data_IF_517559003491
#
_entry.id   IF_517559003491
#
_cell.length_a   1.000
_cell.length_b   1.000
_cell.length_c   1.000
_cell.angle_alpha   90.00
_cell.angle_beta   90.00
_cell.angle_gamma   90.00
#
_symmetry.space_group_name_H-M   'P 1'
#
loop_
_entity.id
_entity.type
_entity.pdbx_description
1 polymer ?
#
# COMPACT_ATOMS: atom_id res chain seq x y z
N UNK A 1 60.47 -14.70 -8.72
CA UNK A 1 59.56 -13.68 -9.27
C UNK A 1 58.49 -13.94 -7.33
N UNK A 2 58.44 -12.60 -6.17
CA UNK A 2 57.74 -13.57 -5.59
C UNK A 2 56.47 -12.24 -6.38
N UNK A 3 55.75 -12.77 -5.84
CA UNK A 3 54.00 -12.39 -6.08
C UNK A 3 53.80 -11.31 -5.17
N UNK A 4 53.13 -10.30 -5.23
CA UNK A 4 52.97 -9.45 -3.89
C UNK A 4 51.66 -9.53 -3.77
N UNK A 5 50.93 -11.04 -3.34
CA UNK A 5 49.75 -11.17 -2.53
C UNK A 5 49.37 -10.30 -1.01
N UNK A 6 50.26 -8.92 -0.64
CA UNK A 6 49.88 -8.05 0.00
C UNK A 6 48.92 -6.92 -0.14
N UNK A 7 49.15 -6.41 -1.70
CA UNK A 7 48.25 -5.72 -2.17
C UNK A 7 46.82 -6.15 -2.24
N UNK A 8 46.73 -7.55 -2.81
CA UNK A 8 45.47 -8.04 -2.64
C UNK A 8 44.47 -8.03 -1.26
N UNK A 9 45.46 -8.32 -0.29
CA UNK A 9 44.25 -8.38 0.48
C UNK A 9 43.81 -6.85 1.40
N UNK A 10 44.72 -6.19 0.97
CA UNK A 10 44.27 -4.36 1.23
C UNK A 10 43.18 -3.84 0.37
N UNK A 11 43.39 -4.21 -0.66
CA UNK A 11 42.35 -3.83 -1.92
C UNK A 11 40.99 -4.26 -1.40
N UNK A 12 41.05 -5.23 -0.99
CA UNK A 12 39.74 -6.43 -0.77
C UNK A 12 39.22 -5.82 1.13
N UNK A 13 39.75 -5.50 1.80
CA UNK A 13 39.69 -4.64 2.96
C UNK A 13 39.08 -3.22 2.81
N UNK A 14 39.32 -2.70 1.66
CA UNK A 14 39.21 -1.36 1.72
C UNK A 14 37.58 -1.98 0.24
N UNK A 15 37.54 -2.39 -0.20
CA UNK A 15 35.92 -3.07 -1.25
C UNK A 15 35.25 -3.37 -0.19
N UNK A 16 35.32 -3.83 0.68
CA UNK A 16 34.43 -4.51 1.91
C UNK A 16 33.52 -3.22 2.69
N UNK A 17 34.61 -2.41 3.22
CA UNK A 17 34.24 -1.03 4.23
C UNK A 17 33.71 -0.18 3.19
N UNK A 18 33.69 0.06 1.43
CA UNK A 18 33.21 0.99 0.91
C UNK A 18 31.59 0.17 0.48
N UNK A 19 31.36 -1.17 0.30
CA UNK A 19 30.41 -2.04 0.01
C UNK A 19 29.57 -1.92 1.31
N UNK A 20 29.63 -1.59 2.60
CA UNK A 20 29.08 -1.73 4.04
C UNK A 20 28.64 -0.23 4.06
N UNK A 21 28.95 1.37 3.20
CA UNK A 21 28.54 2.43 3.16
C UNK A 21 28.00 2.68 1.98
N UNK A 22 27.23 1.54 1.33
CA UNK A 22 26.25 1.51 0.01
C UNK A 22 25.14 0.75 0.60
N UNK A 23 25.20 0.25 1.55
CA UNK A 23 23.38 -0.13 2.10
C UNK A 23 22.82 1.27 2.73
N UNK A 24 22.53 1.68 1.49
CA UNK A 24 21.14 2.73 1.22
C UNK A 24 20.24 2.01 1.96
N UNK A 25 19.82 1.60 2.70
CA UNK A 25 18.78 0.80 2.74
C UNK A 25 17.66 1.84 2.04
N UNK A 26 17.66 0.91 1.21
CA UNK A 26 16.67 1.40 0.07
C UNK A 26 14.88 1.17 0.79
N UNK A 27 14.45 2.29 1.87
CA UNK A 27 13.10 1.58 2.13
C UNK A 27 12.22 2.22 0.90
N UNK A 28 12.16 0.81 0.23
CA UNK A 28 11.39 0.46 -1.43
C UNK A 28 10.00 0.79 -0.57
N UNK A 29 9.29 1.98 -1.40
CA UNK A 29 8.36 1.83 -1.43
C UNK A 29 7.49 0.36 -1.32
N UNK A 30 6.81 0.15 -0.24
CA UNK A 30 5.77 -1.07 0.14
C UNK A 30 4.77 -0.40 -0.91
N UNK A 31 3.84 -0.03 -0.90
CA UNK A 31 2.32 0.32 -1.48
C UNK A 31 2.87 0.53 -2.99
N UNK A 32 2.09 -0.56 -3.52
CA UNK A 32 2.23 -0.35 -5.37
C UNK A 32 1.02 0.14 -5.71
N UNK A 33 1.00 1.83 -6.11
CA UNK A 33 -0.03 2.39 -6.98
C UNK A 33 -0.16 2.17 -8.23
N UNK A 34 -1.22 2.04 -8.97
CA UNK A 34 -1.71 1.94 -10.07
C UNK A 34 -2.88 3.36 -10.70
N UNK A 35 -2.90 4.09 -11.34
CA UNK A 35 -3.66 5.06 -11.86
C UNK A 35 -3.78 4.71 -12.97
N UNK A 36 -5.07 4.36 -13.56
CA UNK A 36 -5.85 3.89 -14.70
C UNK A 36 -6.17 5.35 -15.78
N UNK A 37 -5.19 5.85 -16.19
CA UNK A 37 -5.29 6.93 -17.60
C UNK A 37 -5.15 6.11 -18.67
N UNK A 38 -6.38 6.10 -19.39
CA UNK A 38 -7.87 6.37 -19.13
C UNK A 38 -8.48 5.11 -18.32
N UNK A 39 -9.29 5.82 -17.32
CA UNK A 39 -9.94 5.21 -16.41
C UNK A 39 -10.39 2.92 -17.29
N UNK A 40 -10.81 2.44 -16.40
CA UNK A 40 -11.39 1.50 -17.01
C UNK A 40 -13.01 1.44 -16.64
N UNK A 41 -13.63 1.14 -18.23
CA UNK A 41 -15.10 1.42 -17.73
C UNK A 41 -15.60 -0.17 -18.31
N UNK A 42 -16.75 -0.82 -17.31
CA UNK A 42 -17.67 -1.95 -18.01
C UNK A 42 -18.99 -1.57 -18.29
N UNK A 43 -19.56 -1.61 -19.11
CA UNK A 43 -20.89 -0.76 -19.45
C UNK A 43 -21.47 -1.64 -20.41
N UNK A 44 -22.83 -1.39 -20.81
CA UNK A 44 -23.82 -2.06 -21.92
C UNK A 44 -23.90 -3.85 -21.34
N UNK A 45 -24.74 -4.33 -22.28
CA UNK A 45 -25.16 -5.65 -21.97
C UNK A 45 -24.57 -6.80 -22.41
N UNK A 46 -24.30 -7.29 -21.12
CA UNK A 46 -22.86 -8.05 -20.81
C UNK A 46 -21.47 -7.86 -21.01
N UNK A 47 -21.28 -6.57 -20.59
CA UNK A 47 -19.72 -6.04 -20.75
C UNK A 47 -18.82 -6.84 -19.32
N UNK A 48 -17.81 -6.86 -19.65
CA UNK A 48 -16.62 -7.96 -18.23
C UNK A 48 -15.41 -7.17 -19.08
N UNK A 49 -14.35 -6.94 -17.79
CA UNK A 49 -13.16 -6.81 -17.73
C UNK A 49 -12.67 -7.29 -16.49
N UNK A 50 -11.33 -7.81 -16.51
CA UNK A 50 -10.63 -7.71 -15.49
C UNK A 50 -8.97 -7.37 -15.26
N UNK A 51 -8.55 -7.47 -14.34
CA UNK A 51 -7.58 -6.57 -13.48
C UNK A 51 -6.86 -7.76 -13.07
N UNK A 52 -5.12 -7.79 -13.41
CA UNK A 52 -4.50 -8.03 -12.77
C UNK A 52 -3.72 -7.17 -12.00
N UNK A 53 -3.73 -7.21 -10.83
CA UNK A 53 -3.13 -6.28 -9.43
C UNK A 53 -1.70 -6.07 -9.19
N UNK A 54 -1.23 -7.39 -9.39
CA UNK A 54 0.07 -7.82 -9.25
C UNK A 54 0.99 -7.89 -10.16
N UNK A 55 0.65 -7.85 -11.35
CA UNK A 55 1.18 -8.33 -13.04
C UNK A 55 1.85 -9.77 -12.76
N UNK A 56 1.04 -10.65 -11.77
CA UNK A 56 1.50 -11.95 -12.41
C UNK A 56 1.53 -12.78 -13.43
N UNK A 57 0.69 -12.50 -14.41
CA UNK A 57 -0.09 -12.57 -15.60
C UNK A 57 -1.33 -13.51 -15.15
N UNK A 58 -2.28 -13.01 -14.02
CA UNK A 58 -3.29 -13.95 -13.56
C UNK A 58 -4.14 -12.66 -13.46
N UNK A 59 -5.46 -12.78 -13.96
CA UNK A 59 -6.24 -11.80 -13.52
C UNK A 59 -7.14 -12.02 -11.69
N UNK A 60 -7.00 -11.00 -10.77
CA UNK A 60 -6.93 -11.12 -9.62
C UNK A 60 -9.05 -11.02 -9.29
N UNK A 61 -9.21 -9.90 -10.42
CA UNK A 61 -10.92 -9.43 -9.68
C UNK A 61 -11.41 -9.11 -11.30
N UNK A 62 -12.29 -9.71 -11.38
CA UNK A 62 -13.36 -9.66 -12.61
C UNK A 62 -14.90 -8.35 -12.18
N UNK A 63 -14.55 -7.76 -13.13
CA UNK A 63 -15.90 -6.36 -12.84
C UNK A 63 -16.90 -7.10 -14.25
N UNK A 64 -17.99 -7.21 -13.79
CA UNK A 64 -19.15 -6.93 -15.21
C UNK A 64 -20.57 -6.21 -15.06
N UNK A 65 -20.97 -5.73 -15.61
CA UNK A 65 -22.35 -5.04 -15.75
C UNK A 65 -23.47 -6.61 -16.52
N UNK A 66 -24.48 -6.67 -16.40
CA UNK A 66 -25.25 -7.28 -17.28
C UNK A 66 -27.40 -6.61 -16.72
N UNK A 67 -27.58 -6.45 -17.84
CA UNK A 67 -28.70 -5.86 -17.78
C UNK A 67 -29.64 -6.46 -19.10
N UNK A 68 -30.80 -7.05 -18.70
CA UNK A 68 -32.07 -7.90 -19.32
C UNK A 68 -33.23 -7.18 -19.43
N UNK A 69 -34.08 -7.09 -20.09
CA UNK A 69 -35.59 -7.00 -20.06
C UNK A 69 -36.64 -8.11 -20.96
N UNK A 70 -37.36 -8.43 -20.41
CA UNK A 70 -38.23 -9.67 -20.14
C UNK A 70 -39.98 -9.87 -20.14
N UNK A 71 -40.25 -10.54 -21.03
CA UNK A 71 -41.59 -10.27 -20.62
C UNK A 71 -42.14 -11.66 -19.79
N UNK A 72 -43.80 -11.55 -19.20
CA UNK A 72 -43.76 -13.01 -18.46
C UNK A 72 -45.82 -12.88 -18.37
N UNK A 73 -45.83 -14.08 -18.43
CA UNK A 73 -47.25 -14.08 -18.09
C UNK A 73 -47.80 -14.99 -16.68
N UNK A 74 -48.28 -14.15 -15.59
CA UNK A 74 -48.79 -14.81 -14.53
C UNK A 74 -50.67 -14.41 -14.14
N UNK A 75 -51.26 -16.11 -13.81
CA UNK A 75 -51.99 -15.38 -14.13
C UNK A 75 -53.30 -14.81 -15.22
N UNK A 76 -52.65 -14.88 -16.41
CA UNK A 76 -53.22 -14.46 -17.59
C UNK A 76 -52.78 -12.65 -17.88
N UNK A 77 -52.37 -12.55 -16.96
CA UNK A 77 -51.48 -10.92 -16.61
C UNK A 77 -50.69 -10.55 -17.45
N UNK A 78 -50.06 -10.26 -18.53
CA UNK A 78 -48.84 -10.02 -18.95
C UNK A 78 -48.18 -8.92 -17.89
N UNK A 79 -46.79 -9.53 -17.57
CA UNK A 79 -45.91 -8.38 -17.15
C UNK A 79 -44.58 -8.18 -17.92
N UNK A 80 -43.58 -7.25 -18.28
CA UNK A 80 -42.55 -6.67 -18.39
C UNK A 80 -42.00 -6.97 -16.91
N UNK A 81 -40.19 -7.12 -17.04
CA UNK A 81 -39.47 -6.72 -16.15
C UNK A 81 -38.12 -6.16 -16.46
N UNK A 82 -37.37 -5.50 -15.92
CA UNK A 82 -36.33 -5.08 -16.75
C UNK A 82 -35.39 -5.04 -15.34
N UNK A 83 -34.29 -5.99 -15.39
CA UNK A 83 -32.76 -6.71 -14.62
C UNK A 83 -31.91 -5.81 -15.06
N UNK A 84 -30.98 -5.29 -14.07
CA UNK A 84 -29.59 -4.75 -14.20
C UNK A 84 -28.99 -4.99 -12.57
N UNK A 85 -27.62 -5.72 -13.03
CA UNK A 85 -26.75 -5.75 -12.32
C UNK A 85 -25.39 -5.18 -12.64
N UNK A 86 -24.76 -4.67 -11.27
CA UNK A 86 -23.33 -4.41 -11.67
C UNK A 86 -22.46 -5.18 -10.06
N UNK A 87 -22.09 -5.82 -10.92
CA UNK A 87 -20.94 -6.90 -9.89
C UNK A 87 -19.66 -7.04 -9.97
N UNK A 88 -18.55 -7.47 -9.04
CA UNK A 88 -17.30 -7.69 -9.01
C UNK A 88 -17.27 -9.62 -8.40
N UNK A 89 -16.13 -10.18 -8.82
CA UNK A 89 -15.65 -11.29 -8.33
C UNK A 89 -14.55 -11.51 -8.16
N UNK A 90 -13.88 -11.93 -6.97
CA UNK A 90 -12.29 -12.33 -7.01
C UNK A 90 -12.34 -13.27 -7.56
N UNK A 91 -10.83 -13.87 -8.34
CA UNK A 91 -10.56 -14.87 -8.86
C UNK A 91 -9.45 -14.91 -8.19
N UNK A 92 -9.04 -16.71 -8.44
CA UNK A 92 -7.89 -17.24 -8.29
C UNK A 92 -7.37 -17.03 -6.58
N UNK A 93 -8.84 -17.58 -5.70
CA UNK A 93 -8.70 -17.47 -4.36
C UNK A 93 -8.37 -16.61 -3.74
N UNK A 94 -8.35 -15.05 -4.69
CA UNK A 94 -8.41 -13.76 -3.92
C UNK A 94 -9.53 -13.53 -3.14
N UNK A 95 -9.62 -12.37 -2.52
CA UNK A 95 -11.04 -12.29 -1.09
C UNK A 95 -11.47 -10.62 -1.47
N UNK A 96 -12.54 -10.34 -1.27
CA UNK A 96 -13.29 -9.24 -1.37
C UNK A 96 -13.45 -8.78 0.11
N UNK A 97 -13.08 -7.48 0.65
CA UNK A 97 -13.36 -6.91 1.64
C UNK A 97 -14.98 -6.89 1.73
N UNK A 98 -15.10 -7.90 3.06
CA UNK A 98 -16.75 -7.73 2.78
C UNK A 98 -17.02 -9.10 3.72
N UNK A 99 -18.40 -9.38 4.17
CA UNK A 99 -18.58 -10.60 4.45
C UNK A 99 -19.53 -11.36 3.19
N UNK A 100 -19.52 -12.51 3.32
CA UNK A 100 -20.59 -13.45 2.58
C UNK A 100 -22.20 -13.46 3.26
N UNK A 101 -22.81 -12.79 2.38
CA UNK A 101 -24.38 -13.19 2.90
C UNK A 101 -24.73 -14.25 1.86
N UNK A 102 -25.69 -15.50 2.31
CA UNK A 102 -26.58 -16.13 1.90
C UNK A 102 -27.67 -16.20 1.80
N UNK A 103 -28.33 -15.84 0.59
CA UNK A 103 -29.81 -15.49 0.13
C UNK A 103 -30.27 -17.19 0.23
N UNK A 104 -31.78 -16.97 -0.08
CA UNK A 104 -32.30 -18.56 0.28
C UNK A 104 -31.64 -19.88 -1.34
N UNK A 105 -30.87 -18.97 -2.31
CA UNK A 105 -31.03 -19.68 -3.79
C UNK A 105 -29.39 -19.62 -4.47
N UNK A 106 -28.67 -18.65 -3.34
CA UNK A 106 -27.34 -17.87 -3.65
C UNK A 106 -26.48 -17.13 -2.69
N UNK A 107 -25.30 -17.31 -2.57
CA UNK A 107 -24.43 -16.18 -1.74
C UNK A 107 -23.60 -15.05 -2.64
N UNK A 108 -23.53 -14.04 -1.56
CA UNK A 108 -22.65 -13.00 -2.11
C UNK A 108 -22.16 -12.47 -1.14
N UNK A 109 -20.75 -11.69 -1.39
CA UNK A 109 -19.97 -11.07 -0.79
C UNK A 109 -20.87 -9.66 -0.75
N UNK A 110 -21.28 -9.25 0.52
CA UNK A 110 -21.31 -7.67 0.92
C UNK A 110 -20.28 -7.08 1.22
N UNK A 111 -20.17 -6.12 -0.29
CA UNK A 111 -18.52 -5.24 -0.50
C UNK A 111 -18.84 -3.71 0.28
N UNK A 112 -18.73 -3.20 1.53
CA UNK A 112 -19.14 -2.11 1.43
C UNK A 112 -18.24 -0.99 0.81
N UNK A 113 -18.77 0.27 0.65
CA UNK A 113 -18.57 1.66 0.24
C UNK A 113 -17.39 2.40 1.43
N UNK A 114 -15.89 1.82 1.40
CA UNK A 114 -15.35 2.50 2.78
C UNK A 114 -14.64 4.17 2.43
N UNK A 115 -15.03 4.39 3.28
CA UNK A 115 -14.45 6.10 3.43
C UNK A 115 -12.85 6.40 3.22
N UNK A 116 -12.06 7.26 2.63
CA UNK A 116 -10.50 7.77 2.49
C UNK A 116 -10.16 7.37 3.70
N UNK A 117 -8.74 6.70 3.79
CA UNK A 117 -8.19 6.65 5.29
C UNK A 117 -8.36 5.75 6.32
N UNK A 118 -9.72 4.56 5.40
CA UNK A 118 -9.73 3.28 6.08
C UNK A 118 -8.96 2.65 6.00
N UNK A 119 -8.27 1.52 7.05
CA UNK A 119 -7.33 0.58 7.21
C UNK A 119 -7.75 -0.68 7.09
N UNK A 120 -6.81 -1.22 5.97
CA UNK A 120 -7.87 -2.77 5.64
C UNK A 120 -6.30 -3.40 6.13
N UNK A 121 -6.93 -4.39 6.66
CA UNK A 121 -5.92 -5.17 7.30
C UNK A 121 -6.64 -7.10 7.83
N UNK A 122 -5.49 -7.60 8.63
CA UNK A 122 -6.07 -8.94 8.52
C UNK A 122 -7.38 -9.38 9.93
N UNK A 123 -7.10 -8.21 10.82
CA UNK A 123 -8.44 -8.06 11.60
C UNK A 123 -9.98 -8.18 11.02
N UNK A 124 -10.18 -7.83 9.52
CA UNK A 124 -11.30 -7.58 9.16
C UNK A 124 -11.67 -8.74 7.77
N UNK A 125 -13.27 -8.79 8.03
CA UNK A 125 -13.68 -9.59 7.07
C UNK A 125 -13.41 -9.41 5.64
N UNK A 126 -13.25 -10.93 5.52
CA UNK A 126 -12.76 -11.33 3.32
C UNK A 126 -13.65 -12.32 3.08
N UNK A 127 -14.10 -12.12 1.99
CA UNK A 127 -14.45 -13.69 1.65
C UNK A 127 -14.05 -13.93 0.18
N UNK A 128 -13.93 -14.99 -0.43
CA UNK A 128 -14.23 -14.89 -1.70
C UNK A 128 -15.18 -15.08 -2.64
N UNK A 129 -15.18 -15.05 -3.98
CA UNK A 129 -16.39 -15.22 -5.06
C UNK A 129 -17.40 -13.88 -5.40
N UNK A 130 -18.37 -13.90 -5.58
CA UNK A 130 -18.98 -12.62 -6.40
C UNK A 130 -19.38 -12.01 -5.42
N UNK A 131 -19.21 -10.29 -5.75
CA UNK A 131 -19.32 -9.55 -5.06
C UNK A 131 -21.16 -8.49 -5.53
N UNK A 132 -22.14 -7.80 -5.21
CA UNK A 132 -22.93 -7.50 -5.70
C UNK A 132 -22.81 -6.14 -5.20
N UNK A 133 -22.58 -5.19 -6.43
CA UNK A 133 -22.19 -3.71 -6.20
C UNK A 133 -23.52 -3.00 -6.18
N UNK A 134 -24.41 -3.08 -7.18
CA UNK A 134 -25.44 -2.95 -7.47
C UNK A 134 -26.50 -3.83 -7.98
N UNK A 135 -28.00 -3.80 -7.78
CA UNK A 135 -29.09 -4.72 -8.60
C UNK A 135 -30.17 -3.78 -8.98
N UNK A 136 -30.89 -3.66 -9.60
CA UNK A 136 -32.21 -2.98 -9.63
C UNK A 136 -33.12 -4.07 -10.72
N UNK A 137 -34.00 -4.66 -9.86
CA UNK A 137 -35.50 -5.36 -10.86
C UNK A 137 -36.87 -4.08 -10.79
N UNK A 138 -37.10 -3.63 -11.78
CA UNK A 138 -38.57 -3.16 -11.82
C UNK A 138 -38.81 -4.22 -12.69
N UNK A 139 -40.35 -4.21 -12.49
CA UNK A 139 -41.58 -5.39 -12.84
C UNK A 139 -42.83 -4.08 -13.31
N UNK A 140 -43.19 -4.48 -14.20
CA UNK A 140 -44.25 -3.52 -14.84
C UNK A 140 -45.35 -4.41 -15.20
N UNK A 141 -46.74 -4.38 -14.76
CA UNK A 141 -47.73 -4.77 -15.09
C UNK A 141 -48.94 -3.92 -16.29
N UNK A 142 -49.03 -4.38 -16.86
CA UNK A 142 -49.28 -3.47 -18.93
C UNK A 142 -48.99 -2.10 -18.63
N UNK A 143 -47.66 -1.92 -18.32
CA UNK A 143 -47.55 -0.32 -18.54
C UNK A 143 -47.15 0.50 -17.76
N UNK A 144 -47.76 -0.19 -16.46
CA UNK A 144 -47.13 0.60 -15.35
C UNK A 144 -46.55 -0.23 -14.13
N UNK A 145 -45.25 0.57 -13.39
CA UNK A 145 -44.43 -0.01 -12.48
C UNK A 145 -45.66 -0.78 -11.21
N UNK A 146 -45.28 -2.29 -10.84
CA UNK A 146 -45.41 -2.58 -9.77
C UNK A 146 -44.95 -3.12 -8.88
N UNK A 147 -43.54 -3.42 -9.46
CA UNK A 147 -42.38 -3.83 -7.90
C UNK A 147 -41.39 -3.12 -8.52
N UNK A 148 -40.68 -2.82 -7.59
CA UNK A 148 -39.30 -1.88 -7.82
C UNK A 148 -38.68 -2.43 -6.88
N UNK A 149 -36.92 -3.30 -7.13
CA UNK A 149 -36.09 -3.85 -6.40
C UNK A 149 -34.90 -3.10 -6.41
N UNK A 150 -34.39 -2.38 -5.12
CA UNK A 150 -32.75 -2.34 -5.62
C UNK A 150 -32.05 -2.96 -4.37
N UNK A 151 -30.97 -3.33 -4.68
CA UNK A 151 -30.47 -4.12 -3.58
C UNK A 151 -28.88 -3.49 -4.10
N UNK A 152 -27.43 -3.42 -2.85
CA UNK A 152 -25.79 -3.32 -3.20
C UNK A 152 -26.38 -1.77 -2.56
N UNK A 153 -24.61 -1.87 -2.43
CA UNK A 153 -24.58 -0.32 -1.69
C UNK A 153 -23.73 0.82 -2.42
N UNK A 154 -23.41 0.44 -3.88
CA UNK A 154 -22.51 0.95 -4.74
C UNK A 154 -23.48 2.02 -6.03
N UNK A 155 -24.31 1.27 -6.06
CA UNK A 155 -25.89 2.12 -6.85
C UNK A 155 -25.04 3.76 -6.77
N UNK A 156 -24.63 4.79 -7.69
CA UNK A 156 -24.58 6.17 -7.73
C UNK A 156 -23.53 6.80 -6.31
N UNK A 157 -23.11 5.61 -6.61
CA UNK A 157 -21.13 5.79 -5.72
C UNK A 157 -20.40 6.57 -6.53
N UNK A 158 -19.67 7.80 -6.09
CA UNK A 158 -18.90 8.27 -7.17
C UNK A 158 -17.41 8.00 -6.41
N UNK A 159 -16.59 7.39 -7.41
CA UNK A 159 -14.76 7.05 -6.24
C UNK A 159 -15.28 6.68 -4.64
N UNK A 160 -16.02 5.98 -4.92
CA UNK A 160 -15.50 4.47 -3.56
C UNK A 160 -14.61 4.03 -3.45
N UNK A 161 -14.22 3.28 -2.77
CA UNK A 161 -13.02 2.73 -2.08
C UNK A 161 -13.68 1.30 -1.59
N UNK A 162 -13.12 0.27 -2.48
CA UNK A 162 -13.86 -1.13 -2.40
C UNK A 162 -12.00 -1.96 -1.67
N UNK A 163 -12.31 -2.61 -0.49
CA UNK A 163 -11.23 -3.22 -0.72
C UNK A 163 -11.04 -4.30 -0.59
N UNK A 164 -9.84 -4.90 -0.42
CA UNK A 164 -9.55 -6.33 -1.26
C UNK A 164 -7.99 -6.88 -0.85
N UNK A 165 -7.85 -8.40 -0.69
CA UNK A 165 -6.72 -8.69 -0.66
C UNK A 165 -6.38 -9.84 -1.44
N UNK A 166 -5.11 -9.72 -2.14
CA UNK A 166 -4.16 -11.09 -3.14
C UNK A 166 -3.81 -12.29 -1.93
N UNK A 167 -4.27 -13.55 -2.53
CA UNK A 167 -4.03 -14.15 -1.50
C UNK A 167 -2.80 -14.86 -2.19
N UNK A 168 -1.30 -15.27 -1.86
CA UNK A 168 -0.49 -16.09 -2.65
C UNK A 168 0.57 -16.77 -1.32
N UNK A 169 0.08 -18.08 -1.97
CA UNK A 169 0.36 -19.37 -0.75
C UNK A 169 -0.15 -18.91 0.31
N UNK A 170 0.63 -18.64 1.61
CA UNK A 170 -0.12 -18.17 2.65
C UNK A 170 -0.20 -16.70 3.71
N UNK A 171 0.18 -16.18 2.29
CA UNK A 171 0.70 -14.69 3.01
C UNK A 171 -0.30 -13.65 2.20
N UNK A 172 -1.16 -12.76 2.59
CA UNK A 172 -2.23 -11.80 2.23
C UNK A 172 -1.42 -10.75 2.41
N UNK A 173 -1.95 -9.83 0.79
CA UNK A 173 -1.69 -8.44 0.38
C UNK A 173 -2.37 -7.60 0.19
N UNK A 174 -2.87 -6.93 1.10
CA UNK A 174 -4.19 -6.06 1.06
C UNK A 174 -4.08 -4.53 0.15
N UNK A 175 -5.09 -4.22 -0.19
CA UNK A 175 -5.35 -3.59 -1.48
C UNK A 175 -6.65 -2.94 -1.06
N UNK A 176 -6.76 -1.58 -2.02
CA UNK A 176 -7.92 -0.59 -2.19
C UNK A 176 -7.64 -0.63 -3.73
N UNK A 177 -9.40 -0.62 -4.19
CA UNK A 177 -9.64 -0.17 -5.69
C UNK A 177 -10.81 1.08 -5.33
N UNK A 178 -10.37 2.14 -6.37
CA UNK A 178 -11.59 3.41 -6.63
C UNK A 178 -12.01 3.01 -7.47
N UNK A 179 -13.74 2.91 -7.06
CA UNK A 179 -14.67 2.27 -8.05
C UNK A 179 -15.52 3.73 -8.22
N UNK A 180 -16.62 3.95 -9.39
CA UNK A 180 -17.72 4.15 -9.01
C UNK A 180 -18.44 3.44 -9.89
N UNK A 181 -20.34 3.09 -9.77
CA UNK A 181 -21.21 2.73 -10.14
C UNK A 181 -22.38 3.85 -9.92
N UNK A 182 -23.01 3.77 -11.71
CA UNK A 182 -23.81 4.47 -11.66
C UNK A 182 -25.39 4.18 -11.00
N UNK A 183 -26.25 5.10 -11.63
CA UNK A 183 -27.28 5.20 -10.24
C UNK A 183 -28.07 3.55 -10.88
N UNK A 184 -28.14 3.77 -12.07
CA UNK A 184 -29.17 2.31 -12.58
C UNK A 184 -27.88 0.83 -12.19
N UNK A 185 -27.09 0.87 -11.62
CA UNK A 185 -26.17 -0.43 -12.28
C UNK A 185 -25.85 -0.71 -13.49
N UNK A 186 -25.89 -0.10 -14.05
CA UNK A 186 -25.06 -0.14 -15.57
C UNK A 186 -23.88 0.07 -16.32
N UNK A 187 -23.07 0.77 -15.47
CA UNK A 187 -22.06 0.79 -15.69
C UNK A 187 -20.92 1.22 -14.70
N UNK A 188 -19.78 0.49 -14.42
CA UNK A 188 -18.76 0.31 -13.57
C UNK A 188 -17.17 1.29 -14.04
N UNK A 189 -17.10 2.06 -13.32
CA UNK A 189 -15.79 2.64 -13.77
C UNK A 189 -14.98 2.59 -12.69
N UNK A 190 -13.31 2.09 -13.03
CA UNK A 190 -12.31 1.62 -12.10
C UNK A 190 -11.44 2.88 -12.41
N UNK A 191 -10.83 3.55 -11.34
CA UNK A 191 -10.18 4.68 -11.89
C UNK A 191 -8.50 4.35 -11.34
N UNK A 192 -8.08 3.52 -10.05
CA UNK A 192 -6.89 3.45 -9.30
C UNK A 192 -7.21 2.30 -8.68
N UNK A 193 -5.70 2.28 -8.17
CA UNK A 193 -5.96 0.79 -7.04
C UNK A 193 -4.15 1.15 -6.69
N UNK A 194 -4.50 0.43 -5.42
CA UNK A 194 -3.50 0.24 -4.55
C UNK A 194 -3.05 -1.21 -3.66
N UNK A 195 -1.89 -1.68 -4.06
CA UNK A 195 -1.83 -2.71 -2.87
C UNK A 195 -0.06 -2.83 -1.86
N UNK A 196 -0.57 -3.19 -0.35
CA UNK A 196 0.69 -3.22 0.30
C UNK A 196 1.62 -4.10 -0.16
N UNK A 197 2.83 -4.12 -1.01
CA UNK A 197 3.79 -5.56 -1.59
C UNK A 197 3.94 -6.24 -0.31
N UNK A 198 4.05 -5.45 0.84
CA UNK A 198 4.38 -6.23 2.45
C UNK A 198 3.63 -7.28 2.71
N UNK A 199 3.90 -8.91 3.00
CA UNK A 199 3.06 -9.55 3.32
C UNK A 199 2.39 -9.05 4.72
N UNK A 200 0.93 -9.34 4.94
CA UNK A 200 0.58 -9.27 6.25
C UNK A 200 0.37 -7.69 6.46
N UNK A 201 0.73 -6.56 5.97
CA UNK A 201 0.67 -5.32 6.30
C UNK A 201 -0.04 -4.66 5.94
N UNK A 202 -0.89 -3.93 6.78
CA UNK A 202 -2.36 -2.81 6.64
C UNK A 202 -1.81 -2.07 5.01
N UNK A 203 -3.43 -1.35 4.61
CA UNK A 203 -2.85 -0.45 3.87
C UNK A 203 -4.02 0.44 4.30
N UNK A 204 -4.25 2.13 4.03
CA UNK A 204 -5.47 2.71 4.29
C UNK A 204 -5.82 3.09 2.73
N UNK A 205 -7.27 2.96 2.82
CA UNK A 205 -8.02 3.47 1.70
C UNK A 205 -7.13 4.89 0.93
N UNK A 206 -7.19 4.62 -0.78
CA UNK A 206 -6.39 6.63 -0.89
C UNK A 206 -5.06 6.21 -0.48
N UNK A 207 -4.25 5.58 0.13
CA UNK A 207 -2.58 5.52 0.68
C UNK A 207 -2.02 5.40 -1.24
N UNK A 208 -1.10 6.13 -1.86
CA UNK A 208 -0.78 5.83 -2.86
C UNK A 208 0.60 5.56 -3.03
N UNK A 209 1.41 5.73 -1.69
CA UNK A 209 2.61 5.18 -1.27
C UNK A 209 3.06 4.95 -0.22
N UNK A 210 3.66 4.25 0.34
CA UNK A 210 4.17 3.81 1.44
C UNK A 210 4.19 5.35 2.29
N UNK A 211 3.50 5.84 3.61
CA UNK A 211 3.84 6.95 4.21
C UNK A 211 5.52 6.71 4.26
N UNK A 212 6.57 7.24 4.42
CA UNK A 212 7.87 7.33 4.45
C UNK A 212 7.07 7.89 5.84
N UNK A 213 7.73 6.49 7.11
CA UNK A 213 7.52 7.17 8.50
C UNK A 213 8.82 7.92 8.24
N UNK A 214 8.52 8.95 8.40
CA UNK A 214 9.36 10.30 8.72
C UNK A 214 10.39 9.81 9.71
N UNK A 215 11.47 9.76 9.25
CA UNK A 215 12.72 8.81 10.09
C UNK A 215 12.67 9.80 10.82
N UNK A 216 12.45 9.59 12.08
CA UNK A 216 12.28 10.89 13.45
C UNK A 216 13.75 10.80 13.55
N UNK A 217 14.08 10.53 13.18
CA UNK A 217 16.17 11.22 13.10
C UNK A 217 16.53 11.79 11.70
N UNK A 218 15.86 12.13 10.77
CA UNK A 218 15.97 13.15 9.95
C UNK A 218 16.20 14.59 10.44
N UNK A 219 15.31 14.80 11.42
CA UNK A 219 15.47 16.33 12.36
C UNK A 219 16.01 16.35 13.11
N UNK A 220 17.40 15.23 13.71
CA UNK A 220 18.95 15.28 14.53
C UNK A 220 19.45 16.44 13.50
N UNK A 221 20.26 17.48 15.03
CA UNK A 221 20.42 18.26 14.08
C UNK A 221 21.89 17.57 14.69
N UNK A 222 22.94 18.27 13.58
CA UNK A 222 24.60 17.57 14.17
C UNK A 222 25.21 18.14 12.88
N UNK A 223 26.11 18.97 13.82
CA UNK A 223 27.25 20.08 13.62
C UNK A 223 28.19 19.87 14.64
N UNK A 224 29.44 21.16 13.82
CA UNK A 224 30.73 21.09 14.86
C UNK A 224 31.28 22.47 14.62
N UNK A 225 31.74 22.48 16.08
CA UNK A 225 31.99 23.53 16.54
C UNK A 225 33.76 23.57 16.64
N UNK A 226 34.71 24.06 16.10
CA UNK A 226 36.19 23.27 16.70
C UNK A 226 36.38 22.13 16.79
N UNK A 227 36.50 21.22 17.95
CA UNK A 227 36.95 19.99 18.02
C UNK A 227 35.32 19.50 19.28
N UNK A 228 34.37 19.72 18.82
CA UNK A 228 32.90 19.47 19.07
C UNK A 228 32.08 19.37 18.15
N UNK A 229 31.37 18.12 18.33
CA UNK A 229 30.44 18.03 18.06
C UNK A 229 29.33 17.95 18.36
N UNK A 230 28.47 18.70 18.38
CA UNK A 230 27.05 19.37 19.03
C UNK A 230 26.22 18.11 18.10
N UNK A 231 25.37 17.80 19.16
CA UNK A 231 23.92 16.64 18.27
C UNK A 231 22.67 16.74 19.21
N UNK A 232 21.63 17.25 18.59
CA UNK A 232 20.34 17.00 19.18
C UNK A 232 19.26 16.36 18.91
N UNK A 233 18.89 15.77 19.19
CA UNK A 233 17.53 14.60 19.06
C UNK A 233 16.11 15.34 19.22
N UNK A 234 15.40 15.35 17.47
CA UNK A 234 13.89 15.75 17.99
C UNK A 234 13.58 15.15 18.97
N UNK A 235 12.25 15.91 19.74
CA UNK A 235 11.61 15.37 20.87
C UNK A 235 10.77 14.01 20.98
N UNK A 236 10.34 13.76 19.33
CA UNK A 236 10.36 12.64 19.00
C UNK A 236 10.64 11.24 19.16
N UNK A 237 11.52 11.34 19.24
CA UNK A 237 12.72 10.45 19.18
C UNK A 237 13.03 10.02 20.65
N UNK A 238 11.98 8.97 21.51
CA UNK A 238 12.51 8.88 23.20
C UNK A 238 13.32 7.74 23.15
N UNK A 239 13.74 7.10 21.92
CA UNK A 239 14.62 5.98 22.10
C UNK A 239 15.96 6.64 22.55
N UNK A 240 17.23 5.42 22.86
CA UNK A 240 18.83 5.77 23.34
C UNK A 240 19.68 5.27 21.52
N UNK A 241 19.19 6.14 20.59
CA UNK A 241 20.41 5.91 19.76
C UNK A 241 21.56 5.64 20.31
N UNK A 242 22.64 5.12 18.92
CA UNK A 242 23.98 5.20 19.32
C UNK A 242 24.66 6.02 17.98
N UNK A 243 25.16 6.80 18.72
CA UNK A 243 25.89 7.77 17.26
C UNK A 243 27.54 7.27 17.38
N UNK A 244 27.94 6.96 16.54
CA UNK A 244 29.15 7.03 15.53
C UNK A 244 29.87 7.88 14.87
N UNK A 245 30.59 8.15 15.10
CA UNK A 245 31.99 8.72 14.43
C UNK A 245 33.13 8.00 13.88
N UNK A 246 33.53 8.31 12.01
CA UNK A 246 34.04 7.30 11.35
C UNK A 246 34.90 8.87 10.94
N UNK A 247 36.14 8.35 10.43
CA UNK A 247 37.07 9.17 9.69
C UNK A 247 36.91 8.87 8.44
N UNK A 248 37.31 9.54 7.35
CA UNK A 248 37.16 9.26 5.90
C UNK A 248 37.66 8.11 5.21
N UNK A 249 38.38 7.47 6.09
CA UNK A 249 38.91 5.77 5.46
C UNK A 249 37.76 4.49 6.02
N UNK A 250 36.59 5.34 6.79
CA UNK A 250 35.48 3.97 7.41
C UNK A 250 36.22 4.01 8.57
N UNK A 251 37.10 4.33 9.19
CA UNK A 251 37.25 3.74 10.53
C UNK A 251 36.45 4.38 11.79
N UNK A 252 36.12 3.45 12.34
CA UNK A 252 35.61 4.41 13.81
C UNK A 252 36.11 4.77 14.72
N UNK A 253 36.28 6.01 15.05
CA UNK A 253 36.95 6.62 16.09
C UNK A 253 36.17 7.08 17.00
N UNK A 254 35.01 7.44 17.36
CA UNK A 254 34.38 7.25 18.59
C UNK A 254 32.67 6.53 18.52
N UNK A 255 32.33 6.24 19.60
CA UNK A 255 31.06 5.16 19.98
C UNK A 255 30.61 5.96 21.03
N UNK A 256 28.85 6.12 20.92
CA UNK A 256 28.57 6.99 21.94
C UNK A 256 27.15 6.05 21.94
N UNK A 257 26.79 5.24 23.35
CA UNK A 257 25.51 4.87 23.09
C UNK A 257 24.60 4.77 24.15
N UNK A 258 23.32 5.03 24.10
CA UNK A 258 22.33 5.54 24.82
C UNK A 258 22.43 7.15 24.84
N UNK A 259 22.21 8.02 23.85
CA UNK A 259 22.38 9.37 23.46
C UNK A 259 20.88 9.66 23.34
N UNK A 260 20.45 10.79 24.37
CA UNK A 260 19.52 11.43 24.64
C UNK A 260 19.04 12.78 24.33
N UNK A 261 18.24 13.53 23.97
CA UNK A 261 18.53 15.12 24.33
C UNK A 261 19.53 15.54 23.21
N UNK A 262 19.82 16.36 23.70
CA UNK A 262 21.11 17.50 23.31
C UNK A 262 22.42 17.17 24.00
N UNK A 263 23.61 16.57 23.25
CA UNK A 263 24.66 16.22 23.52
C UNK A 263 25.85 16.99 22.83
N UNK A 264 27.04 17.54 23.36
CA UNK A 264 28.34 18.03 23.19
C UNK A 264 29.05 16.48 23.50
N UNK A 265 29.57 16.31 22.28
CA UNK A 265 30.73 15.67 21.97
C UNK A 265 32.27 15.93 21.90
N UNK A 266 33.20 16.02 23.04
CA UNK A 266 34.37 16.74 22.85
C UNK A 266 35.25 15.40 21.85
N UNK A 267 35.78 16.06 21.06
CA UNK A 267 36.51 15.02 19.53
C UNK A 267 38.16 15.91 19.72
N UNK A 268 38.69 16.53 21.08
CA UNK A 268 40.00 16.87 21.06
C UNK A 268 41.27 15.96 20.65
N UNK A 269 40.82 14.66 20.88
CA UNK A 269 41.98 13.98 20.94
C UNK A 269 42.04 13.24 19.38
N UNK A 270 40.97 13.66 18.31
CA UNK A 270 41.23 13.70 16.64
C UNK A 270 42.06 14.65 16.13
N UNK A 271 42.13 14.58 14.95
CA UNK A 271 43.32 15.40 13.97
C UNK A 271 42.28 16.19 13.59
N UNK A 272 42.69 17.58 13.30
CA UNK A 272 41.96 18.21 12.36
C UNK A 272 41.38 17.64 10.85
N UNK A 273 40.15 17.81 10.47
CA UNK A 273 39.80 17.08 9.45
C UNK A 273 37.95 16.73 9.10
N UNK A 274 37.64 16.27 8.31
CA UNK A 274 36.42 15.75 7.85
C UNK A 274 36.27 14.14 8.26
N UNK A 275 35.17 14.43 9.36
CA UNK A 275 34.57 12.95 9.86
C UNK A 275 33.06 12.91 9.34
N UNK A 276 32.18 11.83 9.76
CA UNK A 276 31.16 11.38 9.28
C UNK A 276 30.59 11.09 10.23
N UNK A 277 29.64 11.51 11.26
CA UNK A 277 28.97 11.05 11.78
C UNK A 277 27.64 9.96 11.29
N UNK A 278 27.44 9.06 12.19
CA UNK A 278 26.42 7.69 11.94
C UNK A 278 25.44 7.77 12.64
N UNK A 279 24.33 7.79 13.05
CA UNK A 279 23.16 7.99 14.39
C UNK A 279 22.53 6.35 13.90
N UNK A 280 22.73 5.49 14.46
CA UNK A 280 21.11 4.72 14.40
C UNK A 280 20.13 3.96 15.42
N UNK A 281 19.08 4.05 15.28
CA UNK A 281 18.02 3.39 16.32
C UNK A 281 17.38 2.29 15.78
N UNK A 282 17.35 1.12 15.39
CA UNK A 282 16.88 -0.19 15.23
C UNK A 282 17.54 -0.27 13.86
N UNK A 283 16.76 0.01 13.02
CA UNK A 283 16.77 0.30 11.42
C UNK A 283 16.94 0.74 11.04
N UNK A 284 16.64 2.17 11.53
CA UNK A 284 16.75 3.91 11.52
C UNK A 284 18.01 4.52 10.98
N UNK A 285 18.73 5.16 10.43
CA UNK A 285 19.94 5.71 10.65
C UNK A 285 20.04 7.14 9.79
N UNK A 286 20.60 7.95 9.80
CA UNK A 286 20.96 8.95 9.60
C UNK A 286 22.95 9.57 9.78
N UNK A 287 23.27 10.09 8.75
CA UNK A 287 24.57 10.56 8.29
C UNK A 287 24.48 12.22 8.09
N UNK A 288 25.84 12.52 8.96
CA UNK A 288 25.70 13.96 8.38
C UNK A 288 27.86 14.07 8.60
N UNK A 289 28.17 14.94 7.34
CA UNK A 289 29.97 14.94 7.57
C UNK A 289 29.95 15.90 8.11
N UNK A 290 30.97 15.92 9.34
CA UNK A 290 30.97 17.70 10.34
C UNK A 290 32.57 17.58 10.41
N UNK A 291 32.94 19.02 9.93
CA UNK A 291 34.43 19.35 9.88
C UNK A 291 35.30 19.58 11.18
N UNK A 292 36.37 18.95 12.22
CA UNK A 292 36.58 19.31 13.19
C UNK A 292 37.95 19.99 12.84
N UNK A 293 38.23 21.16 13.56
CA UNK A 293 39.21 22.05 13.71
C UNK A 293 39.92 22.35 14.79
N UNK A 294 41.12 22.66 15.00
CA UNK A 294 42.17 22.83 16.48
C UNK A 294 42.54 23.95 15.99
#
# INVERSE_FOLDING_TARGET
MKSNTHSNKKLLHYATSAAAFLTINNLQATVVYTDLDPDLMVGGEGGEISIDINSDGNDDFGFFVYSFTGVGTYYGINFTYDFKLAAVSAQNGNELFGSLVTYSSYSAVYTPVLPAGEGINSGDPFAEGGGTLGVSLMVSLSGFPYYDYQAGNWSGINMGYMGFRINIDKDHYYGWMRVSVNEESTLITIHDYAYENEANKAIFTGQTATAMEENPLSATEIYSNGTNVFFALPEQVKTEPTVNIFDLTGKMVKNYNGVTGSVNFNCDDLPSGNYVVYVTEGELSIKKQVNLTK
#
